data_IF_710156506631
#
_entry.id   IF_710156506631
#
_cell.length_a   1.000
_cell.length_b   1.000
_cell.length_c   1.000
_cell.angle_alpha   90.00
_cell.angle_beta   90.00
_cell.angle_gamma   90.00
#
_symmetry.space_group_name_H-M   'P 1'
#
loop_
_entity.id
_entity.type
_entity.pdbx_description
1 polymer ?
#
# COMPACT_ATOMS: atom_id res chain seq x y z
N UNK A 1 5.66 9.37 10.03
CA UNK A 1 4.58 8.62 9.76
C UNK A 1 5.51 6.79 9.51
N UNK A 2 4.49 6.13 9.68
CA UNK A 2 4.25 4.74 10.04
C UNK A 2 3.50 4.12 9.27
N UNK A 3 3.23 3.07 8.63
CA UNK A 3 3.19 1.93 7.46
C UNK A 3 3.86 0.63 8.02
N UNK A 4 2.40 -0.24 7.93
CA UNK A 4 2.36 -1.32 8.63
C UNK A 4 1.39 -2.46 7.73
N UNK A 5 1.93 -3.88 7.74
CA UNK A 5 1.23 -4.38 7.27
C UNK A 5 1.06 -5.76 7.90
N UNK A 6 1.39 -5.72 8.98
CA UNK A 6 2.06 -7.47 10.31
C UNK A 6 0.87 -7.58 11.29
N UNK A 7 -0.20 -7.61 10.14
CA UNK A 7 -1.44 -7.84 10.84
C UNK A 7 -2.43 -9.45 9.48
N UNK A 8 -3.36 -10.06 9.99
CA UNK A 8 -4.25 -11.22 9.30
C UNK A 8 -4.24 -10.28 8.01
N UNK A 9 -4.09 -10.83 7.00
CA UNK A 9 -4.86 -9.97 5.47
C UNK A 9 -4.15 -8.79 4.96
N UNK A 10 -3.03 -8.32 5.93
CA UNK A 10 -2.04 -7.94 5.59
C UNK A 10 -1.03 -8.09 4.05
N UNK A 11 -1.02 -6.86 3.69
CA UNK A 11 0.08 -7.10 2.22
C UNK A 11 0.61 -5.59 1.85
N UNK A 12 1.39 -5.29 2.10
CA UNK A 12 2.77 -4.52 1.06
C UNK A 12 3.44 -4.10 1.79
N UNK A 13 4.83 -3.57 0.92
CA UNK A 13 6.35 -3.37 1.11
C UNK A 13 6.24 -1.60 1.08
N UNK A 14 6.87 -1.32 1.91
CA UNK A 14 7.25 0.00 1.96
C UNK A 14 8.91 0.14 0.91
N UNK A 15 8.54 0.63 0.12
CA UNK A 15 10.32 1.25 -0.54
C UNK A 15 10.31 2.16 -0.12
N UNK A 16 9.77 3.44 0.25
CA UNK A 16 10.02 4.47 0.53
C UNK A 16 9.38 5.60 1.02
N UNK A 17 9.60 6.32 2.08
CA UNK A 17 8.44 6.99 3.23
C UNK A 17 9.51 8.20 3.39
N UNK A 18 10.61 8.98 2.35
CA UNK A 18 11.53 10.34 2.51
C UNK A 18 10.81 11.21 2.09
N UNK A 19 9.76 11.21 1.38
CA UNK A 19 9.31 12.30 0.78
C UNK A 19 7.11 11.90 0.93
N UNK A 20 6.66 12.71 1.90
CA UNK A 20 5.18 12.54 2.16
C UNK A 20 4.60 12.42 0.52
N UNK A 21 4.91 13.54 -0.69
CA UNK A 21 4.78 13.55 -1.68
C UNK A 21 4.71 12.33 -2.64
N UNK A 22 5.47 11.63 -1.95
CA UNK A 22 6.17 10.59 -3.07
C UNK A 22 6.41 8.88 -1.82
N UNK A 23 5.45 8.53 -1.49
CA UNK A 23 5.59 7.61 -0.85
C UNK A 23 5.41 6.41 -1.81
N UNK A 24 6.54 5.37 -1.83
CA UNK A 24 6.44 4.44 -2.93
C UNK A 24 6.51 3.19 -1.79
N UNK A 25 5.49 2.27 -2.38
CA UNK A 25 4.97 0.50 -2.13
C UNK A 25 5.12 -0.18 -3.25
N UNK A 26 5.00 -0.95 -2.67
CA UNK A 26 4.82 -2.74 -3.72
C UNK A 26 4.00 -3.57 -3.15
N UNK A 27 3.08 -3.96 -3.97
CA UNK A 27 2.22 -5.13 -3.26
C UNK A 27 3.11 -6.53 -3.45
N UNK A 28 2.81 -7.34 -2.08
CA UNK A 28 3.75 -8.23 -2.33
C UNK A 28 3.05 -9.64 -3.02
N UNK A 29 4.04 -10.45 -4.18
CA UNK A 29 3.24 -11.31 -4.13
C UNK A 29 2.60 -12.86 -3.86
N UNK A 30 1.69 -12.99 -4.52
CA UNK A 30 0.98 -14.36 -3.87
C UNK A 30 2.01 -15.74 -3.68
N UNK A 31 2.31 -16.47 -2.55
CA UNK A 31 2.41 -17.89 -2.89
C UNK A 31 2.37 -18.47 -4.29
N UNK A 32 3.72 -18.81 -4.34
CA UNK A 32 3.84 -18.57 -6.07
C UNK A 32 4.20 -17.71 -7.47
N UNK A 33 4.27 -16.55 -6.72
CA UNK A 33 5.05 -15.19 -7.58
C UNK A 33 4.05 -15.11 -8.95
N UNK A 34 3.17 -15.77 -9.31
CA UNK A 34 2.27 -15.69 -10.48
C UNK A 34 1.61 -14.79 -10.91
N UNK A 35 0.89 -14.17 -9.53
CA UNK A 35 -0.26 -12.84 -9.26
C UNK A 35 -0.09 -12.47 -8.05
N UNK A 36 -0.42 -11.02 -7.97
CA UNK A 36 -0.78 -10.16 -6.67
C UNK A 36 -1.79 -9.13 -7.35
N UNK A 37 -2.87 -9.03 -6.49
CA UNK A 37 -3.40 -7.86 -6.43
C UNK A 37 -4.04 -6.46 -5.31
N UNK A 38 -4.06 -7.88 -4.26
CA UNK A 38 -4.47 -7.86 -3.02
C UNK A 38 -3.70 -6.60 -2.04
N UNK A 39 -3.97 -5.68 -1.87
CA UNK A 39 -3.13 -4.72 -0.65
C UNK A 39 -4.12 -4.83 0.82
N UNK A 40 -3.11 -4.61 1.90
CA UNK A 40 -4.07 -4.08 2.99
C UNK A 40 -2.99 -3.67 3.75
N UNK A 41 -2.78 -2.49 4.26
CA UNK A 41 -2.52 -1.48 4.96
C UNK A 41 -2.87 -0.62 6.06
N UNK A 42 -1.67 -0.91 7.16
CA UNK A 42 -2.10 0.57 7.77
C UNK A 42 -1.09 2.03 7.48
N UNK A 43 -1.70 2.71 7.97
CA UNK A 43 -1.02 4.01 8.05
C UNK A 43 -1.11 4.76 9.55
N UNK A 44 -0.11 5.28 9.75
CA UNK A 44 -0.13 6.16 10.85
C UNK A 44 0.44 7.65 10.47
N UNK A 45 -0.13 8.44 10.67
CA UNK A 45 0.72 10.09 10.23
C UNK A 45 0.33 11.07 10.92
N UNK A 46 0.69 12.06 10.52
CA UNK A 46 0.42 13.68 11.53
C UNK A 46 -1.25 13.77 10.85
N UNK A 47 -2.16 14.56 11.71
CA UNK A 47 -3.42 15.05 11.21
C UNK A 47 -3.13 16.03 10.33
N UNK A 48 -3.90 16.02 9.58
CA UNK A 48 -4.23 17.49 8.64
C UNK A 48 -3.01 17.40 7.45
N UNK A 49 -2.05 16.28 7.27
CA UNK A 49 -0.64 16.55 6.58
C UNK A 49 -1.41 15.52 5.41
N UNK A 50 -1.27 15.75 4.17
CA UNK A 50 -1.75 15.17 2.96
C UNK A 50 -0.34 14.52 2.83
N UNK A 51 -0.60 12.96 2.36
CA UNK A 51 0.41 12.01 1.87
C UNK A 51 0.02 11.67 0.65
N UNK A 52 0.69 10.83 -0.29
CA UNK A 52 0.51 10.79 -1.51
C UNK A 52 1.38 9.25 -1.91
N UNK A 53 0.24 8.41 -2.42
CA UNK A 53 1.06 7.12 -2.14
C UNK A 53 1.34 6.63 -3.14
N UNK A 54 2.13 5.51 -3.60
CA UNK A 54 1.99 5.26 -5.07
C UNK A 54 2.52 3.99 -5.21
N UNK A 55 1.89 2.84 -5.38
CA UNK A 55 1.64 1.54 -5.25
C UNK A 55 2.70 1.71 -7.06
N UNK A 56 4.05 0.98 -6.62
CA UNK A 56 4.89 1.19 -7.86
C UNK A 56 5.06 0.37 -9.07
N UNK A 57 4.17 -1.10 -8.26
CA UNK A 57 4.11 -2.31 -9.23
C UNK A 57 2.65 -3.08 -9.49
N UNK A 58 1.96 -1.05 -9.48
CA UNK A 58 0.30 -1.85 -10.17
C UNK A 58 -0.03 -1.70 -11.10
N UNK A 59 0.86 -2.09 -12.45
CA UNK A 59 0.91 -2.14 -13.42
C UNK A 59 1.31 -3.30 -13.91
N UNK A 60 1.81 -4.39 -12.86
CA UNK A 60 1.88 -5.57 -13.00
C UNK A 60 0.66 -6.55 -12.32
N UNK A 61 -0.12 -6.27 -11.82
CA UNK A 61 -0.92 -6.56 -10.91
C UNK A 61 -2.19 -7.25 -12.21
N UNK A 62 -2.62 -8.17 -11.10
CA UNK A 62 -2.92 -9.00 -11.94
C UNK A 62 -4.83 -8.62 -12.92
N UNK A 63 -5.24 -7.95 -12.46
CA UNK A 63 -6.14 -7.09 -12.71
C UNK A 63 -6.18 -5.35 -12.73
N UNK A 64 -6.27 -4.61 -13.54
CA UNK A 64 -5.92 -3.17 -13.54
C UNK A 64 -6.32 -2.31 -12.99
N UNK A 65 -7.77 -2.62 -12.94
CA UNK A 65 -8.64 -2.32 -11.93
C UNK A 65 -9.22 -2.54 -10.56
N UNK A 66 -8.59 -1.69 -9.61
CA UNK A 66 -8.83 -1.94 -8.33
C UNK A 66 -9.42 -0.66 -7.55
N UNK A 67 -10.57 -0.75 -7.03
CA UNK A 67 -11.07 0.60 -6.20
C UNK A 67 -10.53 0.39 -4.81
N UNK A 68 -9.87 0.92 -4.09
CA UNK A 68 -9.28 1.44 -2.77
C UNK A 68 -10.38 1.45 -1.81
N UNK A 69 -10.60 0.71 -0.79
CA UNK A 69 -11.23 1.33 -0.10
C UNK A 69 -10.78 1.61 1.20
N UNK A 70 -10.87 3.07 1.34
CA UNK A 70 -10.30 3.80 2.60
C UNK A 70 -10.67 3.87 3.42
N UNK A 71 -10.88 3.30 4.99
CA UNK A 71 -11.12 3.30 6.07
C UNK A 71 -10.48 4.20 6.66
N UNK A 72 -10.88 5.31 7.28
CA UNK A 72 -10.66 6.32 8.03
C UNK A 72 -10.87 5.97 9.24
N UNK A 73 -9.72 5.31 9.66
CA UNK A 73 -9.96 4.74 11.78
C UNK A 73 -9.89 6.24 12.40
N UNK A 74 -10.97 7.14 12.70
CA UNK A 74 -10.81 8.22 13.95
C UNK A 74 -10.03 7.65 14.69
#
# INVERSE_FOLDING_TARGET
MHITANFDGGNIEVISTEDPQNIQLAIRPDYGDQFFQWFNFRLSGEVGEQYVLNIINAGEASLVAMLAVVDELR
#
